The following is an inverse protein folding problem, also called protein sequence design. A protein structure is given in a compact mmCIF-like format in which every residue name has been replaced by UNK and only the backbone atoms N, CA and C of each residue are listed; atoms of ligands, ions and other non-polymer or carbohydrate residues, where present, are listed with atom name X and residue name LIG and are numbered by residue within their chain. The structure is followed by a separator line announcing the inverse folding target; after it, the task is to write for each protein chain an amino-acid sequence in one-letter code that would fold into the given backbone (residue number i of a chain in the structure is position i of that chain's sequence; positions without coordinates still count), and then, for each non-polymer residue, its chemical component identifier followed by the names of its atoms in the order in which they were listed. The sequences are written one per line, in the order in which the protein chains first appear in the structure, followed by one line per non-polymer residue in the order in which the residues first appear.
data_IF_132523248686
#
_entry.id   IF_132523248686
#
_cell.length_a   1.000
_cell.length_b   1.000
_cell.length_c   1.000
_cell.angle_alpha   90.00
_cell.angle_beta   90.00
_cell.angle_gamma   90.00
#
_symmetry.space_group_name_H-M   'P 1'
#
loop_
_entity.id
_entity.type
_entity.pdbx_description
1 polymer ?
#
# COMPACT_ATOMS: atom_id res chain seq x y z
N UNK A 1 15.12 50.35 -9.70
CA UNK A 1 16.37 49.01 -9.87
C UNK A 1 16.73 48.46 -8.50
N UNK A 2 16.85 49.27 -7.41
CA UNK A 2 16.85 48.63 -6.42
C UNK A 2 15.33 47.47 -5.80
N UNK A 3 14.31 47.87 -6.41
CA UNK A 3 13.20 47.05 -6.08
C UNK A 3 12.86 45.72 -6.49
N UNK A 4 13.91 45.68 -7.90
CA UNK A 4 14.23 44.77 -8.44
C UNK A 4 14.90 43.88 -8.45
N UNK A 5 15.63 43.92 -7.83
CA UNK A 5 16.89 43.37 -7.10
C UNK A 5 16.37 42.73 -5.56
N UNK A 6 15.52 43.49 -4.92
CA UNK A 6 15.12 43.26 -4.07
C UNK A 6 14.38 41.42 -4.09
N UNK A 7 13.14 42.35 -4.85
CA UNK A 7 12.57 40.75 -4.91
C UNK A 7 13.14 39.58 -5.70
N UNK A 8 14.14 39.97 -6.79
CA UNK A 8 15.11 38.51 -7.19
C UNK A 8 15.35 37.96 -5.68
N UNK A 9 16.20 38.69 -4.95
CA UNK A 9 16.75 38.16 -4.02
C UNK A 9 15.93 37.26 -2.95
N UNK A 10 14.39 37.83 -2.76
CA UNK A 10 13.43 37.00 -1.73
C UNK A 10 13.15 36.39 -2.81
N UNK A 11 12.46 35.99 -3.74
CA UNK A 11 12.38 34.82 -5.04
C UNK A 11 13.29 33.87 -5.03
N UNK A 12 14.69 34.13 -4.80
CA UNK A 12 15.83 33.00 -5.02
C UNK A 12 15.36 32.45 -3.53
N UNK A 13 15.73 33.05 -2.22
CA UNK A 13 15.65 32.50 -1.10
C UNK A 13 14.08 32.12 -1.00
N UNK A 14 12.83 31.98 -2.01
CA UNK A 14 11.70 31.43 -1.44
C UNK A 14 11.95 29.82 -1.85
N UNK A 15 12.87 29.99 -3.14
CA UNK A 15 12.71 28.59 -4.36
C UNK A 15 14.12 27.48 -3.42
N UNK A 16 15.06 28.34 -2.84
CA UNK A 16 15.87 27.65 -1.58
C UNK A 16 15.50 26.94 -0.72
N UNK A 17 14.46 27.67 0.03
CA UNK A 17 13.66 27.33 1.43
C UNK A 17 12.88 25.83 1.01
N UNK A 18 12.37 26.07 0.06
CA UNK A 18 11.18 25.07 -0.80
C UNK A 18 11.83 23.89 -1.08
N UNK A 19 13.17 23.89 -1.62
CA UNK A 19 14.04 23.06 -2.24
C UNK A 19 14.41 22.09 -0.99
N UNK A 20 14.73 23.08 0.01
CA UNK A 20 15.37 22.49 1.30
C UNK A 20 14.20 22.09 1.86
N UNK A 21 13.37 22.27 2.02
CA UNK A 21 12.07 21.96 2.79
C UNK A 21 11.54 20.60 1.70
N UNK A 22 11.65 20.50 1.00
CA UNK A 22 11.39 19.13 -0.02
C UNK A 22 12.61 18.12 -0.05
N UNK A 23 13.57 18.59 0.69
CA UNK A 23 14.90 17.55 0.38
C UNK A 23 14.51 17.28 2.50
N UNK A 24 13.99 17.68 3.01
CA UNK A 24 13.69 17.07 4.82
C UNK A 24 12.25 16.15 4.70
N UNK A 25 12.24 15.23 4.46
CA UNK A 25 10.99 14.65 4.75
C UNK A 25 10.03 14.84 5.87
N UNK A 26 11.08 14.93 6.74
CA UNK A 26 10.38 15.27 8.14
C UNK A 26 9.57 16.77 7.74
N UNK A 27 10.27 17.84 7.79
CA UNK A 27 9.68 19.09 7.44
C UNK A 27 8.39 19.41 6.16
N UNK A 28 8.54 18.38 5.18
CA UNK A 28 7.64 18.13 4.43
C UNK A 28 6.14 17.78 5.18
N UNK A 29 6.68 16.59 5.71
CA UNK A 29 5.30 16.06 6.70
C UNK A 29 4.51 17.13 7.94
N UNK A 30 5.33 17.89 8.24
CA UNK A 30 4.85 18.57 9.38
C UNK A 30 4.40 19.71 8.86
N UNK A 31 4.84 20.13 7.69
CA UNK A 31 3.63 21.47 6.67
C UNK A 31 3.11 20.87 6.16
N UNK A 32 2.66 19.64 5.80
CA UNK A 32 1.42 19.24 5.07
C UNK A 32 0.43 18.85 6.58
N UNK A 33 0.71 18.32 7.48
CA UNK A 33 -0.08 18.27 8.67
C UNK A 33 -0.59 19.55 9.14
N UNK A 34 0.15 20.19 9.30
CA UNK A 34 -0.67 22.05 9.13
C UNK A 34 -1.18 22.44 8.61
N UNK A 35 -1.30 22.47 6.84
CA UNK A 35 -1.88 22.82 6.30
C UNK A 35 -3.19 21.74 5.96
N UNK A 36 -3.33 20.86 6.36
CA UNK A 36 -4.18 19.83 6.93
C UNK A 36 -4.88 19.99 7.84
N UNK A 37 -4.43 20.81 8.81
CA UNK A 37 -5.33 20.68 10.62
C UNK A 37 -5.15 19.45 11.37
N UNK A 38 -4.51 18.76 10.89
CA UNK A 38 -4.06 17.10 11.49
C UNK A 38 -3.06 17.38 12.35
N UNK A 39 -2.62 18.34 12.47
CA UNK A 39 -1.32 17.90 13.62
C UNK A 39 -1.29 17.72 14.89
N UNK A 40 -2.76 17.10 15.84
CA UNK A 40 -3.14 16.45 16.82
C UNK A 40 -3.32 14.88 16.41
N UNK A 41 -4.27 15.05 15.55
CA UNK A 41 -5.09 13.81 15.87
C UNK A 41 -3.78 12.36 15.23
N UNK A 42 -4.48 11.94 15.83
CA UNK A 42 -3.57 10.25 15.30
C UNK A 42 -3.84 9.81 13.81
N UNK A 43 -2.75 9.21 13.72
CA UNK A 43 -2.72 9.10 11.66
C UNK A 43 -3.19 8.26 11.40
N UNK A 44 -3.68 6.70 12.24
CA UNK A 44 -4.15 5.51 12.20
C UNK A 44 -4.85 5.18 13.60
N UNK A 45 -5.81 4.38 13.50
CA UNK A 45 -6.20 3.09 14.35
C UNK A 45 -5.71 1.75 14.09
N UNK A 46 -5.47 1.81 15.66
CA UNK A 46 -4.44 0.24 16.19
C UNK A 46 -5.08 -0.53 16.79
N UNK A 47 -5.40 -1.97 16.75
CA UNK A 47 -5.49 -2.76 17.41
C UNK A 47 -5.05 -4.03 17.07
N UNK A 48 -3.75 -4.71 17.92
CA UNK A 48 -3.38 -5.84 18.23
C UNK A 48 -3.25 -7.03 18.98
N UNK A 49 -3.35 -8.46 19.04
CA UNK A 49 -3.58 -9.02 19.87
C UNK A 49 -2.76 -10.66 19.37
N UNK A 50 -1.97 -10.75 20.39
CA UNK A 50 -0.47 -11.22 20.01
C UNK A 50 1.03 -10.80 20.15
N UNK A 51 1.86 -11.84 20.04
CA UNK A 51 3.36 -11.27 20.12
C UNK A 51 4.25 -11.22 18.91
N UNK A 52 4.91 -10.53 19.10
CA UNK A 52 5.86 -10.10 18.39
C UNK A 52 5.80 -10.00 16.97
N UNK A 53 4.53 -8.86 16.90
CA UNK A 53 4.13 -8.44 15.68
C UNK A 53 4.86 -7.17 15.24
N UNK A 54 4.98 -6.83 14.50
CA UNK A 54 6.37 -5.64 14.26
C UNK A 54 5.63 -4.97 13.12
N UNK A 55 5.13 -3.53 13.43
CA UNK A 55 4.65 -2.11 12.86
C UNK A 55 6.25 -1.24 12.75
N UNK A 56 6.71 -1.34 11.23
CA UNK A 56 7.66 -0.41 11.17
C UNK A 56 7.16 0.93 10.12
N UNK A 57 6.50 1.87 10.52
CA UNK A 57 6.06 2.95 9.60
C UNK A 57 7.34 4.17 9.97
N UNK A 58 7.49 4.37 8.52
CA UNK A 58 8.78 5.28 8.20
C UNK A 58 7.96 7.12 8.99
N UNK A 59 9.54 7.69 8.90
CA UNK A 59 8.93 8.98 9.87
C UNK A 59 7.71 9.72 8.97
N UNK A 60 8.44 10.18 7.34
CA UNK A 60 7.40 10.73 6.12
C UNK A 60 6.35 10.14 5.90
N UNK A 61 6.16 8.93 6.22
CA UNK A 61 4.84 8.19 5.52
C UNK A 61 3.77 8.86 6.49
N UNK A 62 2.52 8.67 5.44
CA UNK A 62 1.34 9.52 6.68
C UNK A 62 0.50 8.61 6.18
N UNK A 63 -0.53 8.25 7.28
CA UNK A 63 -1.65 7.36 6.97
C UNK A 63 -2.64 8.55 7.54
N UNK A 64 -3.56 8.03 6.90
CA UNK A 64 -5.09 9.25 7.15
C UNK A 64 -6.40 8.27 6.90
N UNK A 65 -6.63 8.25 8.52
CA UNK A 65 -8.16 7.31 8.53
C UNK A 65 -7.73 5.91 7.86
N UNK A 66 -6.85 5.75 8.71
CA UNK A 66 -6.42 4.26 8.43
C UNK A 66 -6.96 3.61 9.76
N UNK A 67 -6.94 2.25 9.54
CA UNK A 67 -7.18 0.72 10.51
C UNK A 67 -5.85 -0.09 10.43
N UNK A 68 -5.44 -0.75 11.05
CA UNK A 68 -4.67 -1.70 11.64
C UNK A 68 -5.20 -2.50 12.59
N UNK A 69 -5.58 -3.66 12.30
CA UNK A 69 -5.88 -4.97 13.19
C UNK A 69 -5.16 -5.82 12.74
N UNK A 70 -4.34 -6.49 14.03
CA UNK A 70 -3.73 -8.00 13.72
C UNK A 70 -3.89 -8.93 15.12
N UNK A 71 -4.83 -10.06 14.51
CA UNK A 71 -4.70 -11.17 15.46
C UNK A 71 -4.25 -12.50 14.95
N UNK A 72 -2.94 -12.69 15.55
CA UNK A 72 -1.70 -13.63 15.50
C UNK A 72 -0.20 -12.82 15.95
N UNK A 73 0.76 -13.62 15.38
CA UNK A 73 1.92 -13.30 16.01
C UNK A 73 3.14 -13.48 15.43
N UNK A 74 3.92 -12.47 15.14
CA UNK A 74 5.04 -12.41 14.46
C UNK A 74 4.88 -11.75 13.09
N UNK A 75 3.76 -10.91 13.21
CA UNK A 75 3.63 -10.85 11.84
C UNK A 75 4.65 -9.12 11.55
N UNK A 76 4.61 -8.82 10.43
CA UNK A 76 5.59 -7.76 10.00
C UNK A 76 4.83 -7.02 8.98
N UNK A 77 4.85 -5.29 9.26
CA UNK A 77 4.11 -4.48 8.36
C UNK A 77 5.15 -3.45 8.36
N UNK A 78 5.69 -3.08 7.04
CA UNK A 78 6.81 -1.80 6.88
C UNK A 78 5.87 -1.21 5.78
N UNK A 79 5.89 0.20 5.87
CA UNK A 79 5.38 1.33 5.27
C UNK A 79 6.51 2.13 5.47
N UNK A 80 7.50 2.60 4.17
CA UNK A 80 8.53 3.56 3.83
C UNK A 80 8.04 5.20 3.40
N UNK A 81 9.49 5.61 3.67
CA UNK A 81 8.80 6.85 3.42
C UNK A 81 8.46 7.17 2.28
N UNK A 82 8.00 8.70 2.37
CA UNK A 82 7.38 10.03 1.78
C UNK A 82 5.58 8.60 0.94
N UNK A 83 5.42 7.11 1.61
CA UNK A 83 4.29 6.79 1.02
C UNK A 83 3.11 7.32 1.74
N UNK A 84 1.60 7.93 1.05
CA UNK A 84 0.32 7.87 1.47
C UNK A 84 -0.92 7.23 1.41
N UNK A 85 -1.65 7.26 2.80
CA UNK A 85 -2.40 5.46 2.29
C UNK A 85 -3.71 6.71 3.68
N UNK A 86 -4.37 7.01 2.21
CA UNK A 86 -6.03 7.47 2.91
C UNK A 86 -7.08 6.34 2.91
N UNK A 87 -7.89 6.38 3.99
CA UNK A 87 -8.81 5.55 4.28
C UNK A 87 -8.51 3.55 3.95
N UNK A 88 -7.26 3.50 4.46
CA UNK A 88 -6.72 2.44 3.72
C UNK A 88 -6.96 0.85 5.74
N UNK A 89 -7.63 0.06 5.32
CA UNK A 89 -7.65 -1.11 6.34
C UNK A 89 -6.59 -1.97 6.16
N UNK A 90 -5.95 -2.35 7.06
CA UNK A 90 -5.22 -3.48 7.05
C UNK A 90 -5.69 -4.45 8.19
N UNK A 91 -6.16 -5.26 7.43
CA UNK A 91 -6.51 -6.51 8.53
C UNK A 91 -6.03 -7.95 8.18
N UNK A 92 -5.20 -8.34 9.48
CA UNK A 92 -4.61 -10.04 9.42
C UNK A 92 -4.84 -10.57 10.57
N UNK A 93 -5.19 -11.99 10.31
CA UNK A 93 -6.15 -12.61 10.86
C UNK A 93 -4.47 -13.85 10.61
N UNK A 94 -3.69 -14.14 11.66
CA UNK A 94 -2.48 -15.54 10.74
C UNK A 94 -1.49 -14.77 11.58
N UNK A 95 -0.21 -15.67 11.20
CA UNK A 95 0.80 -15.64 12.16
C UNK A 95 1.75 -15.49 10.97
N UNK A 96 3.04 -14.67 11.24
CA UNK A 96 4.46 -14.24 10.38
C UNK A 96 3.77 -14.33 8.88
N UNK A 97 2.79 -13.27 8.73
CA UNK A 97 2.67 -12.64 7.57
C UNK A 97 3.72 -11.27 7.23
N UNK A 98 3.78 -10.90 6.01
CA UNK A 98 4.51 -9.99 5.90
C UNK A 98 3.63 -9.39 4.94
N UNK A 99 3.40 -7.66 5.06
CA UNK A 99 3.25 -6.47 4.24
C UNK A 99 4.57 -5.50 4.16
N UNK A 100 5.03 -5.01 2.82
CA UNK A 100 6.13 -4.48 2.65
C UNK A 100 5.21 -3.24 1.53
N UNK A 101 5.39 -2.01 2.03
CA UNK A 101 4.85 -1.32 1.36
C UNK A 101 6.12 -0.17 1.40
N UNK A 102 6.34 0.09 -0.49
CA UNK A 102 7.68 0.82 -0.51
C UNK A 102 7.42 2.06 -0.54
N UNK A 103 8.89 3.00 -0.93
CA UNK A 103 8.28 4.46 -0.70
C UNK A 103 7.68 5.19 -1.92
N UNK A 104 6.83 6.23 -1.16
CA UNK A 104 6.14 7.14 -2.58
C UNK A 104 5.10 6.21 -3.10
N UNK A 105 4.76 5.44 -2.18
CA UNK A 105 3.61 4.32 -2.50
C UNK A 105 2.17 5.36 -2.15
N UNK A 106 1.22 5.33 -2.95
CA UNK A 106 -0.12 6.28 -2.73
C UNK A 106 -1.66 5.79 -2.47
N UNK A 107 -2.50 5.43 -2.06
CA UNK A 107 -3.67 4.98 -1.72
C UNK A 107 -4.70 6.44 -1.51
N UNK A 108 -5.23 6.81 -2.32
CA UNK A 108 -5.27 8.10 -2.82
C UNK A 108 -7.06 8.61 -2.33
N UNK A 109 -8.00 7.22 -2.83
CA UNK A 109 -9.16 6.95 -1.74
C UNK A 109 -9.73 5.95 -1.23
N UNK A 110 -8.64 4.94 -1.16
CA UNK A 110 -8.91 3.69 0.07
C UNK A 110 -8.26 2.65 -0.46
N UNK A 111 -8.41 1.47 0.26
CA UNK A 111 -7.92 -0.01 -0.09
C UNK A 111 -8.12 -0.51 1.50
N UNK A 112 -7.73 -2.20 0.85
CA UNK A 112 -8.10 -3.08 1.65
C UNK A 112 -7.27 -4.03 1.68
N UNK A 113 -6.27 -4.34 2.72
CA UNK A 113 -5.33 -5.36 2.83
C UNK A 113 -5.52 -6.91 3.59
N UNK A 114 -5.70 -7.89 2.69
CA UNK A 114 -6.81 -8.74 4.04
C UNK A 114 -5.84 -10.02 3.62
N UNK A 115 -5.66 -10.04 4.90
CA UNK A 115 -4.91 -11.46 5.49
C UNK A 115 -5.58 -12.56 6.30
N UNK A 116 -6.08 -13.36 6.57
CA UNK A 116 -6.55 -14.81 6.49
C UNK A 116 -6.28 -15.93 7.13
N UNK A 117 -4.67 -16.01 6.75
CA UNK A 117 -3.71 -16.80 6.73
C UNK A 117 -2.61 -16.72 7.24
N UNK A 118 -2.07 -17.65 7.47
CA UNK A 118 -0.04 -17.71 8.10
C UNK A 118 0.82 -17.72 6.54
N UNK A 119 1.93 -17.36 7.18
CA UNK A 119 2.94 -16.68 6.02
C UNK A 119 2.77 -16.20 5.09
N UNK A 120 1.73 -14.89 4.73
CA UNK A 120 1.52 -14.73 3.50
C UNK A 120 2.31 -13.82 2.96
N UNK A 121 2.25 -13.13 2.13
CA UNK A 121 3.25 -12.28 1.49
C UNK A 121 2.42 -11.19 0.72
N UNK A 122 2.69 -9.57 0.97
CA UNK A 122 2.20 -8.85 0.03
C UNK A 122 3.29 -8.06 0.18
N UNK A 123 3.83 -7.26 -1.35
CA UNK A 123 4.66 -6.51 -1.71
C UNK A 123 4.14 -5.58 -2.60
N UNK A 124 4.75 -4.39 -2.28
CA UNK A 124 4.12 -3.11 -3.56
C UNK A 124 5.21 -2.36 -3.48
N UNK A 125 5.68 -2.58 -4.50
CA UNK A 125 6.21 -1.63 -5.36
C UNK A 125 6.64 -0.02 -5.27
N UNK A 126 7.92 0.66 -5.23
CA UNK A 126 7.99 2.32 -5.10
C UNK A 126 7.14 3.07 -6.23
N UNK A 127 6.59 3.80 -5.93
CA UNK A 127 5.83 4.76 -6.70
C UNK A 127 4.29 4.69 -7.60
N UNK A 128 4.03 3.33 -6.82
CA UNK A 128 2.80 2.77 -7.61
C UNK A 128 1.67 4.02 -6.68
N UNK A 129 0.40 3.78 -7.26
CA UNK A 129 -0.43 4.71 -7.16
C UNK A 129 -1.95 3.47 -6.80
N UNK A 130 -2.78 3.79 -6.07
CA UNK A 130 -3.84 3.22 -6.00
C UNK A 130 -5.12 3.86 -5.62
N UNK A 131 -6.20 4.03 -6.93
CA UNK A 131 -7.63 4.80 -6.59
C UNK A 131 -8.18 4.21 -4.84
N UNK A 132 -8.73 3.07 -5.48
CA UNK A 132 -9.67 2.05 -4.56
C UNK A 132 -9.56 0.72 -5.02
N UNK A 133 -8.55 -0.12 -3.41
CA UNK A 133 -8.36 -1.31 -3.84
C UNK A 133 -8.07 -2.37 -3.24
N UNK A 134 -8.83 -3.38 -3.37
CA UNK A 134 -9.13 -4.51 -2.23
C UNK A 134 -7.89 -5.80 -2.84
N UNK A 135 -7.16 -6.02 -1.69
CA UNK A 135 -6.21 -7.01 -2.09
C UNK A 135 -6.09 -8.09 -0.93
N UNK A 136 -6.63 -9.26 -1.57
CA UNK A 136 -6.72 -10.24 -0.77
C UNK A 136 -5.47 -11.44 -0.80
N UNK A 137 -4.81 -11.68 0.03
CA UNK A 137 -3.83 -12.74 0.26
C UNK A 137 -4.52 -13.88 1.46
N UNK A 138 -4.64 -14.85 0.75
CA UNK A 138 -5.29 -16.28 1.43
C UNK A 138 -4.81 -17.01 0.86
N UNK A 139 -4.83 -18.12 2.20
CA UNK A 139 -4.24 -19.71 1.91
C UNK A 139 -2.57 -19.51 2.29
N UNK A 140 -2.46 -20.49 3.26
CA UNK A 140 -1.50 -20.45 3.39
C UNK A 140 0.14 -20.22 2.73
N UNK A 141 1.08 -19.27 2.76
CA UNK A 141 2.35 -18.84 1.65
C UNK A 141 1.99 -18.28 0.70
N UNK A 142 0.65 -17.67 0.48
CA UNK A 142 0.28 -17.24 -1.27
C UNK A 142 1.10 -16.00 -1.14
N UNK A 143 1.34 -15.64 -1.99
CA UNK A 143 1.88 -14.03 -2.48
C UNK A 143 1.20 -13.09 -3.06
N UNK A 144 1.46 -12.19 -3.01
CA UNK A 144 0.65 -11.30 -3.95
C UNK A 144 2.09 -9.57 -4.11
N UNK A 145 2.65 -9.90 -5.36
CA UNK A 145 3.40 -8.88 -5.77
C UNK A 145 3.13 -7.88 -6.43
N UNK A 146 3.69 -6.31 -6.60
CA UNK A 146 2.99 -4.98 -7.34
C UNK A 146 4.54 -4.45 -7.54
N UNK A 147 4.75 -4.60 -8.90
CA UNK A 147 5.68 -4.18 -9.15
C UNK A 147 5.60 -2.21 -8.80
N UNK A 148 7.06 -1.69 -9.19
CA UNK A 148 7.03 -0.56 -9.16
C UNK A 148 6.42 0.48 -10.48
N UNK A 149 6.03 2.13 -10.14
CA UNK A 149 5.35 2.77 -11.30
C UNK A 149 4.03 1.83 -11.70
N UNK A 150 3.41 1.08 -10.86
CA UNK A 150 2.36 1.03 -11.13
C UNK A 150 0.57 1.72 -11.25
N UNK A 151 -0.49 2.16 -11.92
CA UNK A 151 -1.63 2.63 -11.56
C UNK A 151 -2.47 1.63 -11.58
N UNK A 152 -3.23 1.60 -10.41
CA UNK A 152 -4.78 0.99 -10.19
C UNK A 152 -5.91 2.25 -10.10
N UNK A 153 -6.75 1.54 -10.79
CA UNK A 153 -7.86 2.83 -10.99
C UNK A 153 -8.64 2.37 -9.58
N UNK A 154 -9.90 3.07 -9.80
CA UNK A 154 -11.24 2.19 -8.71
C UNK A 154 -11.67 1.45 -8.70
N UNK A 155 -12.09 0.83 -7.93
CA UNK A 155 -12.56 -0.78 -7.86
C UNK A 155 -12.14 -1.94 -8.17
N UNK A 156 -10.80 -2.05 -8.07
CA UNK A 156 -9.82 -3.19 -8.12
C UNK A 156 -10.24 -3.92 -7.17
N UNK A 157 -9.87 -5.37 -7.33
CA UNK A 157 -9.96 -6.59 -6.78
C UNK A 157 -8.91 -7.45 -7.31
N UNK A 158 -7.94 -7.82 -5.92
CA UNK A 158 -6.47 -8.85 -6.58
C UNK A 158 -7.15 -10.19 -4.65
N UNK A 159 -6.83 -10.85 -5.84
CA UNK A 159 -7.18 -11.87 -5.01
C UNK A 159 -5.99 -13.25 -5.33
N UNK A 160 -5.36 -13.93 -4.06
CA UNK A 160 -4.58 -15.36 -4.57
C UNK A 160 -5.06 -16.33 -4.21
N UNK A 161 -6.49 -16.15 -3.42
CA UNK A 161 -7.38 -17.39 -3.04
C UNK A 161 -8.79 -16.99 -3.67
N UNK A 162 -9.68 -18.58 -3.65
CA UNK A 162 -11.66 -18.10 -3.83
C UNK A 162 -11.97 -18.18 -2.13
N UNK A 163 -11.16 -18.28 -1.70
CA UNK A 163 -11.88 -18.35 -0.17
C UNK A 163 -12.79 -19.80 0.07
N UNK A 164 -13.50 -20.11 -1.14
CA UNK A 164 -14.03 -21.53 -0.71
C UNK A 164 -13.57 -22.60 -1.79
N UNK A 165 -13.47 -23.63 -0.80
CA UNK A 165 -13.20 -24.81 -1.65
C UNK A 165 -13.85 -25.47 -3.01
N UNK A 166 -13.23 -25.79 -3.81
CA UNK A 166 -14.01 -26.59 -4.85
C UNK A 166 -13.41 -28.14 -5.02
N UNK A 167 -14.56 -29.44 -4.91
CA UNK A 167 -13.99 -30.27 -4.67
C UNK A 167 -14.11 -31.20 -6.15
N UNK A 168 -13.04 -31.71 -6.98
CA UNK A 168 -13.31 -32.78 -7.79
C UNK A 168 -14.37 -33.73 -7.25
N UNK A 169 -15.08 -34.24 -8.06
CA UNK A 169 -16.24 -35.66 -7.57
C UNK A 169 -15.56 -36.65 -7.70
N UNK A 170 -14.61 -36.72 -8.59
CA UNK A 170 -13.76 -38.14 -8.93
C UNK A 170 -12.23 -38.27 -8.36
N UNK A 171 -11.99 -37.52 -8.11
CA UNK A 171 -11.09 -37.37 -7.56
C UNK A 171 -10.95 -37.28 -5.44
N UNK A 172 -11.76 -36.70 -5.19
CA UNK A 172 -12.14 -35.91 -4.21
C UNK A 172 -11.15 -35.40 -3.44
N UNK A 173 -10.30 -34.48 -4.31
CA UNK A 173 -9.72 -33.85 -3.98
C UNK A 173 -9.97 -32.29 -4.07
N UNK A 174 -9.47 -31.20 -3.25
CA UNK A 174 -9.50 -29.70 -4.22
C UNK A 174 -8.54 -29.83 -4.94
N UNK A 175 -9.48 -28.74 -5.52
CA UNK A 175 -8.78 -28.60 -6.79
C UNK A 175 -8.87 -27.01 -7.79
N UNK A 176 -9.12 -25.87 -6.53
CA UNK A 176 -8.86 -24.72 -6.30
C UNK A 176 -7.92 -24.21 -5.38
N UNK A 177 -6.47 -24.44 -5.15
CA UNK A 177 -5.79 -24.14 -4.43
C UNK A 177 -5.26 -22.89 -4.52
N UNK A 178 -4.76 -21.83 -3.77
CA UNK A 178 -4.12 -20.46 -4.00
C UNK A 178 -3.08 -20.47 -4.80
N UNK A 179 -2.80 -19.64 -5.47
CA UNK A 179 -1.61 -19.75 -6.37
C UNK A 179 -1.22 -17.88 -6.34
N UNK A 180 -0.03 -17.54 -7.14
CA UNK A 180 0.78 -16.73 -6.43
C UNK A 180 0.10 -15.31 -7.33
N UNK A 181 -0.11 -14.21 -7.14
CA UNK A 181 -0.23 -13.17 -8.27
C UNK A 181 0.76 -12.28 -8.25
N UNK A 182 1.54 -11.68 -9.19
CA UNK A 182 2.47 -11.18 -10.02
C UNK A 182 1.89 -9.82 -10.85
N UNK A 183 1.80 -8.92 -10.49
CA UNK A 183 2.35 -7.67 -11.39
C UNK A 183 3.18 -6.91 -11.28
N UNK A 184 4.17 -7.12 -12.59
CA UNK A 184 5.30 -6.39 -12.99
C UNK A 184 5.06 -4.87 -12.78
N UNK A 185 6.48 -4.23 -13.20
CA UNK A 185 6.76 -3.15 -13.10
C UNK A 185 6.18 -1.66 -13.98
N UNK A 186 5.29 -0.86 -13.86
CA UNK A 186 4.76 -0.12 -15.25
C UNK A 186 3.82 -0.47 -15.47
N UNK A 187 2.38 -1.15 -14.85
CA UNK A 187 1.15 -1.52 -15.39
C UNK A 187 0.24 -1.34 -14.92
N UNK A 188 -0.71 -0.68 -15.85
CA UNK A 188 -1.79 0.49 -15.60
C UNK A 188 -3.20 -0.66 -15.83
N UNK A 189 -3.68 -0.72 -14.15
CA UNK A 189 -5.19 -1.62 -13.83
C UNK A 189 -6.49 -0.48 -14.42
N UNK A 190 -6.90 -0.79 -14.99
CA UNK A 190 -8.22 0.02 -15.80
C UNK A 190 -9.34 0.01 -14.49
N UNK A 191 -10.66 0.56 -14.30
CA UNK A 191 -11.09 0.09 -13.52
C UNK A 191 -12.27 -0.65 -13.49
N UNK A 192 -12.57 -1.36 -11.92
CA UNK A 192 -13.36 -2.09 -11.74
C UNK A 192 -12.98 -3.73 -12.21
N UNK A 193 -11.84 -3.93 -13.00
CA UNK A 193 -10.55 -5.33 -12.88
C UNK A 193 -10.51 -5.86 -11.48
N UNK A 194 -10.78 -6.75 -11.95
CA UNK A 194 -10.30 -8.57 -11.20
C UNK A 194 -9.04 -9.27 -11.49
N UNK A 195 -8.03 -9.14 -10.57
CA UNK A 195 -6.71 -9.93 -10.96
C UNK A 195 -6.64 -11.26 -9.93
N UNK A 196 -6.82 -12.29 -10.22
CA UNK A 196 -7.25 -13.40 -9.69
C UNK A 196 -6.03 -14.13 -9.50
N UNK A 197 -5.88 -15.37 -8.91
CA UNK A 197 -4.72 -16.48 -8.27
C UNK A 197 -4.15 -16.98 -9.72
N UNK A 198 -2.92 -16.83 -9.77
CA UNK A 198 -1.95 -17.37 -10.92
C UNK A 198 -1.78 -16.45 -11.78
N UNK A 199 -2.60 -15.54 -11.99
CA UNK A 199 -2.42 -14.06 -12.99
C UNK A 199 -1.08 -13.76 -12.74
N UNK A 200 -0.49 -13.61 -13.85
CA UNK A 200 1.01 -12.22 -14.25
C UNK A 200 0.78 -11.35 -15.04
N UNK A 201 1.11 -10.42 -14.90
CA UNK A 201 0.44 -9.00 -16.08
C UNK A 201 2.12 -8.79 -15.96
N UNK A 202 2.45 -8.36 -17.18
CA UNK A 202 3.72 -8.02 -17.79
C UNK A 202 4.11 -6.63 -17.63
N UNK A 203 5.92 -6.27 -17.74
CA UNK A 203 5.92 -4.83 -17.73
C UNK A 203 5.38 -4.12 -18.87
N UNK A 204 4.95 -3.07 -18.56
CA UNK A 204 4.66 -1.80 -19.40
C UNK A 204 3.06 -2.38 -20.48
N UNK A 205 2.34 -3.29 -19.59
CA UNK A 205 0.82 -3.54 -20.00
C UNK A 205 -0.17 -2.60 -19.37
N UNK A 206 -1.35 -2.72 -20.11
CA UNK A 206 -2.71 -2.41 -19.66
C UNK A 206 -3.40 -3.34 -19.35
N UNK A 207 -4.15 -3.56 -17.96
CA UNK A 207 -4.98 -4.62 -18.29
C UNK A 207 -6.16 -4.01 -17.71
N UNK A 208 -7.32 -3.62 -18.82
CA UNK A 208 -8.65 -3.29 -18.68
C UNK A 208 -9.75 -4.52 -18.75
N UNK A 209 -10.84 -4.56 -17.91
CA UNK A 209 -12.33 -5.61 -18.04
C UNK A 209 -12.44 -5.62 -19.39
#
# INVERSE_FOLDING_TARGET
MLDSIVGAGIQNMKEQLKSFVRKSPFLLKAIRNFREGKMFEKSYLKSIQGNDNVLKIETSARLNNCKIDIIGNSNYISIEDESVLNNVVIFIRGNKNQIIISREVKFNRGGELWFEDDFCELFIGENSTFEDTHIAVTEPKSKCTIGKDCMFANNIDIRTGDSHSIIDIKSQKRINLAENVSIADHVWVGAHASILKGSSLAPNSNCSN
#
